data_IF_200876809426
#
_entry.id   IF_200876809426
#
_cell.length_a   1.000
_cell.length_b   1.000
_cell.length_c   1.000
_cell.angle_alpha   90.00
_cell.angle_beta   90.00
_cell.angle_gamma   90.00
#
_symmetry.space_group_name_H-M   'P 1'
#
loop_
_entity.id
_entity.type
_entity.pdbx_description
1 polymer ?
#
# COMPACT_ATOMS: atom_id res chain seq x y z
N UNK A 1 10.00 -18.45 4.20
CA UNK A 1 9.21 -17.61 3.19
C UNK A 1 9.23 -16.38 2.70
N UNK A 2 10.19 -15.71 2.97
CA UNK A 2 10.17 -14.54 2.18
C UNK A 2 11.11 -14.31 1.12
N UNK A 3 11.54 -15.33 0.41
CA UNK A 3 12.28 -15.86 -0.62
C UNK A 3 11.40 -15.65 -2.18
N UNK A 4 9.74 -16.17 -1.86
CA UNK A 4 9.11 -16.38 -2.73
C UNK A 4 8.73 -14.79 -3.09
N UNK A 5 8.54 -13.89 -2.49
CA UNK A 5 8.01 -12.89 -2.46
C UNK A 5 9.21 -11.54 -2.88
N UNK A 6 10.56 -12.20 -2.77
CA UNK A 6 11.42 -11.14 -2.75
C UNK A 6 11.90 -11.57 -4.86
N UNK A 7 11.46 -13.06 -4.22
CA UNK A 7 11.51 -13.23 -6.19
C UNK A 7 10.82 -12.86 -7.21
N UNK A 8 9.52 -13.16 -6.87
CA UNK A 8 8.58 -12.12 -7.51
C UNK A 8 8.73 -10.85 -7.58
N UNK A 9 9.43 -10.01 -6.74
CA UNK A 9 9.13 -8.56 -6.61
C UNK A 9 10.36 -8.00 -7.21
N UNK A 10 11.52 -9.10 -7.88
CA UNK A 10 12.87 -8.83 -8.47
C UNK A 10 12.23 -9.23 -9.85
N UNK A 11 11.49 -10.05 -10.54
CA UNK A 11 11.54 -11.05 -11.65
C UNK A 11 10.29 -11.74 -12.21
N UNK A 12 9.14 -11.39 -11.11
CA UNK A 12 7.42 -11.61 -11.51
C UNK A 12 6.90 -10.78 -12.53
N UNK A 13 6.08 -11.32 -13.60
CA UNK A 13 5.31 -10.73 -14.24
C UNK A 13 4.16 -10.92 -14.16
N UNK A 14 3.33 -12.26 -13.27
CA UNK A 14 2.18 -12.40 -12.83
C UNK A 14 1.85 -13.20 -11.57
N UNK A 15 1.04 -12.89 -10.71
CA UNK A 15 0.97 -14.33 -9.41
C UNK A 15 -0.74 -14.44 -10.13
N UNK A 16 -0.90 -15.60 -10.09
CA UNK A 16 -2.51 -16.04 -10.06
C UNK A 16 -2.66 -18.00 -8.91
N UNK A 17 -4.11 -17.11 -9.15
CA UNK A 17 -4.40 -18.93 -8.52
C UNK A 17 -4.79 -20.16 -9.05
N UNK A 18 -4.15 -21.28 -8.82
CA UNK A 18 -4.31 -22.37 -9.06
C UNK A 18 -4.54 -23.63 -8.54
N UNK A 19 -5.82 -24.25 -8.69
CA UNK A 19 -5.66 -25.25 -7.78
C UNK A 19 -5.30 -26.67 -8.57
N UNK A 20 -4.67 -27.07 -7.46
CA UNK A 20 -3.23 -27.95 -7.61
C UNK A 20 -4.19 -29.57 -7.13
N UNK A 21 -4.18 -30.41 -7.63
CA UNK A 21 -4.92 -31.57 -7.32
C UNK A 21 -4.10 -32.49 -6.00
N UNK A 22 -4.67 -32.83 -5.00
CA UNK A 22 -4.28 -33.05 -3.56
C UNK A 22 -3.77 -31.96 -2.95
N UNK A 23 -3.75 -30.68 -2.98
CA UNK A 23 -3.10 -29.98 -2.40
C UNK A 23 -4.10 -28.30 -2.19
N UNK A 24 -5.05 -28.61 -3.48
CA UNK A 24 -5.55 -27.53 -3.17
C UNK A 24 -5.59 -25.81 -4.04
N UNK A 25 -5.82 -24.97 -2.95
CA UNK A 25 -5.53 -23.17 -3.56
C UNK A 25 -4.36 -23.10 -3.38
N UNK A 26 -3.40 -23.01 -4.33
CA UNK A 26 -2.01 -22.31 -4.62
C UNK A 26 -2.13 -20.80 -5.21
N UNK A 27 -0.59 -20.98 -5.29
CA UNK A 27 -0.30 -19.81 -5.93
C UNK A 27 0.45 -20.14 -7.18
N UNK A 28 0.34 -19.62 -8.36
CA UNK A 28 1.73 -19.92 -9.20
C UNK A 28 1.87 -18.60 -9.18
N UNK A 29 3.36 -18.31 -9.93
CA UNK A 29 3.98 -17.34 -10.36
C UNK A 29 4.98 -17.61 -11.25
N UNK A 30 4.20 -16.63 -12.46
CA UNK A 30 4.83 -16.72 -13.46
C UNK A 30 5.81 -15.93 -13.88
N UNK A 31 7.73 -15.92 -14.07
CA UNK A 31 8.80 -15.00 -14.00
C UNK A 31 8.48 -14.48 -15.21
N UNK A 32 9.77 -13.75 -15.24
CA UNK A 32 9.81 -12.44 -16.79
C UNK A 32 10.83 -13.56 -17.52
N UNK A 33 11.37 -14.96 -16.77
CA UNK A 33 12.20 -15.76 -16.95
C UNK A 33 11.56 -16.59 -17.88
N UNK A 34 10.37 -16.83 -17.94
CA UNK A 34 9.30 -17.70 -18.62
C UNK A 34 9.09 -18.84 -17.86
N UNK A 35 9.72 -19.13 -16.51
CA UNK A 35 9.57 -19.74 -15.86
C UNK A 35 8.40 -19.93 -14.88
N UNK A 36 7.48 -20.96 -14.57
CA UNK A 36 6.32 -21.10 -13.74
C UNK A 36 7.04 -21.99 -12.77
N UNK A 37 6.06 -21.35 -11.37
CA UNK A 37 6.33 -21.75 -9.78
C UNK A 37 5.13 -21.86 -9.00
N UNK A 38 4.73 -22.91 -8.91
CA UNK A 38 3.63 -23.33 -7.45
C UNK A 38 4.44 -23.35 -6.03
N UNK A 39 3.17 -21.91 -5.59
CA UNK A 39 4.31 -21.98 -4.22
C UNK A 39 2.50 -22.42 -2.84
N UNK A 40 2.65 -23.09 -2.20
CA UNK A 40 1.56 -23.05 -1.37
C UNK A 40 1.51 -22.42 -0.57
N UNK A 41 0.72 -21.43 -1.09
CA UNK A 41 -0.18 -20.62 -0.02
C UNK A 41 -1.05 -19.71 -1.34
N UNK A 42 -2.16 -19.27 -0.51
CA UNK A 42 -2.93 -18.29 -1.48
C UNK A 42 -2.23 -16.91 -1.81
N UNK A 43 -2.81 -16.61 -3.11
CA UNK A 43 -2.35 -15.04 -3.59
C UNK A 43 -3.08 -14.17 -2.69
N UNK A 44 -4.26 -14.54 -1.49
CA UNK A 44 -4.61 -13.11 -0.54
C UNK A 44 -3.09 -13.56 0.37
N UNK A 45 -2.63 -14.33 0.63
CA UNK A 45 -1.54 -14.28 1.61
C UNK A 45 -0.38 -13.62 1.31
N UNK A 46 -0.47 -14.03 -0.51
CA UNK A 46 1.14 -14.06 -0.73
C UNK A 46 0.96 -11.80 -1.02
N UNK A 47 -0.50 -11.33 -1.76
CA UNK A 47 -0.37 -9.73 -1.69
C UNK A 47 -0.40 -9.18 -0.58
N UNK A 48 -0.84 -10.00 0.69
CA UNK A 48 -0.27 -8.94 2.22
C UNK A 48 1.07 -9.36 2.47
N UNK A 49 1.66 -10.01 2.16
CA UNK A 49 3.25 -10.35 2.16
C UNK A 49 3.90 -9.37 1.51
N UNK A 50 3.51 -9.26 -0.17
CA UNK A 50 3.86 -8.31 -1.12
C UNK A 50 3.74 -6.90 -0.50
N UNK A 51 2.68 -6.60 -0.11
CA UNK A 51 2.50 -5.03 0.79
C UNK A 51 3.04 -5.29 1.95
N UNK A 52 3.36 -5.88 3.06
CA UNK A 52 3.85 -5.49 3.56
C UNK A 52 5.38 -5.27 3.79
N UNK A 53 6.43 -6.18 2.41
CA UNK A 53 7.53 -5.96 1.97
C UNK A 53 7.72 -4.64 2.26
N UNK A 54 7.11 -3.97 1.70
CA UNK A 54 6.91 -2.57 1.10
C UNK A 54 6.71 -1.57 2.84
N UNK A 55 6.89 -1.87 4.66
CA UNK A 55 6.28 -1.55 5.07
C UNK A 55 4.54 -0.71 4.82
N UNK A 56 3.95 -1.00 3.61
CA UNK A 56 2.57 -0.76 3.97
C UNK A 56 1.83 -1.77 4.53
N UNK A 57 -0.01 -1.43 4.65
CA UNK A 57 -0.70 -2.29 4.64
C UNK A 57 -1.70 -2.20 3.88
N UNK A 58 -2.52 -3.68 3.39
CA UNK A 58 -3.28 -3.86 1.84
C UNK A 58 -4.87 -2.90 1.91
N UNK A 59 -5.43 -2.76 3.66
CA UNK A 59 -6.31 -2.19 3.60
C UNK A 59 -5.96 -0.56 3.32
N UNK A 60 -5.42 -0.47 3.88
CA UNK A 60 -4.44 1.06 3.50
C UNK A 60 -4.59 1.86 2.15
N UNK A 61 -3.91 0.92 1.38
CA UNK A 61 -3.50 1.05 0.28
C UNK A 61 -4.79 0.83 -0.58
N UNK A 62 -5.64 -0.12 -0.25
CA UNK A 62 -7.23 -0.20 -0.86
C UNK A 62 -8.01 1.38 -0.90
N UNK A 63 -7.53 1.49 0.60
CA UNK A 63 -8.64 2.68 0.84
C UNK A 63 -8.39 4.31 0.17
N UNK A 64 -6.86 4.52 -0.04
CA UNK A 64 -6.22 5.60 -0.65
C UNK A 64 -6.51 5.71 -1.65
N UNK A 65 -6.05 4.53 -3.09
CA UNK A 65 -5.72 4.59 -4.13
C UNK A 65 -7.95 4.07 -4.57
N UNK A 66 -8.56 3.38 -3.76
CA UNK A 66 -9.93 3.13 -4.05
C UNK A 66 -10.29 4.20 -4.29
N UNK A 67 -10.19 5.51 -3.10
CA UNK A 67 -10.75 7.01 -3.17
C UNK A 67 -10.22 7.65 -4.63
N UNK A 68 -8.89 7.29 -5.29
CA UNK A 68 -8.71 7.99 -6.38
C UNK A 68 -9.91 7.38 -7.65
N UNK A 69 -10.02 6.11 -7.44
CA UNK A 69 -10.69 5.70 -8.68
C UNK A 69 -12.09 4.93 -8.61
N UNK A 70 -13.01 5.69 -7.33
CA UNK A 70 -14.53 5.31 -7.07
C UNK A 70 -14.53 4.17 -7.00
N UNK A 71 -13.83 3.65 -6.61
CA UNK A 71 -13.32 1.57 -6.37
C UNK A 71 -13.60 1.07 -5.40
N UNK A 72 -13.81 -0.01 -4.72
CA UNK A 72 -13.64 -0.33 -3.40
C UNK A 72 -13.09 -1.85 -3.52
N UNK A 73 -13.55 -2.24 -4.56
CA UNK A 73 -12.93 -3.68 -5.08
C UNK A 73 -12.20 -3.70 -6.40
N UNK A 74 -11.12 -4.42 -6.64
CA UNK A 74 -10.62 -4.60 -7.76
C UNK A 74 -9.30 -3.38 -8.25
N UNK A 75 -8.80 -2.65 -6.17
CA UNK A 75 -7.92 -1.74 -6.70
C UNK A 75 -6.35 -1.88 -7.52
N UNK A 76 -5.62 -1.10 -8.37
CA UNK A 76 -4.45 -1.49 -8.44
C UNK A 76 -3.43 -0.99 -6.87
N UNK A 77 -2.36 -1.69 -6.83
CA UNK A 77 -1.62 -1.29 -5.54
C UNK A 77 -0.05 -1.05 -5.97
N UNK A 78 0.39 0.28 -6.45
CA UNK A 78 1.01 0.71 -6.71
C UNK A 78 2.31 1.15 -5.07
N UNK A 79 3.44 0.30 -5.56
CA UNK A 79 4.28 -0.24 -4.62
C UNK A 79 5.64 0.41 -4.60
N UNK A 80 6.06 0.54 -5.86
CA UNK A 80 6.99 1.74 -6.07
C UNK A 80 6.69 2.17 -7.02
N UNK A 81 7.60 3.13 -7.79
CA UNK A 81 7.71 4.27 -8.83
C UNK A 81 7.57 3.20 -10.24
N UNK A 82 8.15 2.00 -9.77
CA UNK A 82 8.47 0.78 -11.37
C UNK A 82 7.54 -0.45 -10.98
N UNK A 83 6.56 -0.40 -10.11
CA UNK A 83 6.22 -1.67 -9.84
C UNK A 83 4.54 -1.66 -9.44
N UNK A 84 3.81 -1.52 -10.16
CA UNK A 84 2.20 -1.72 -10.07
C UNK A 84 1.25 -2.61 -10.04
N UNK A 85 0.67 -3.37 -9.07
CA UNK A 85 0.18 -4.78 -9.18
C UNK A 85 -1.07 -4.43 -9.54
N UNK A 86 -1.75 -4.78 -10.37
CA UNK A 86 -3.27 -5.02 -11.55
C UNK A 86 -4.17 -6.44 -11.18
N UNK A 87 -5.04 -6.51 -10.39
CA UNK A 87 -5.89 -7.26 -10.26
C UNK A 87 -6.69 -7.59 -11.56
N UNK A 88 -6.98 -8.87 -11.97
CA UNK A 88 -7.59 -9.21 -13.06
C UNK A 88 -8.17 -10.76 -12.81
N UNK A 89 -9.48 -10.78 -13.24
CA UNK A 89 -9.92 -11.68 -12.95
C UNK A 89 -9.45 -13.69 -14.24
N UNK A 90 -9.09 -14.20 -13.16
CA UNK A 90 -8.52 -15.63 -14.60
C UNK A 90 -8.84 -17.02 -14.16
N UNK A 91 -10.04 -16.84 -13.20
CA UNK A 91 -10.89 -18.15 -12.70
C UNK A 91 -12.06 -17.76 -12.22
N UNK A 92 -12.72 -19.01 -12.05
CA UNK A 92 -14.40 -18.98 -11.50
C UNK A 92 -14.24 -18.88 -10.08
N UNK A 93 -14.79 -18.13 -9.44
CA UNK A 93 -14.84 -18.44 -7.84
C UNK A 93 -14.74 -19.53 -7.49
N UNK A 94 -14.56 -20.20 -6.20
CA UNK A 94 -14.52 -21.48 -5.91
C UNK A 94 -14.54 -21.17 -4.33
N UNK A 95 -15.79 -21.35 -3.70
CA UNK A 95 -16.31 -20.96 -2.58
C UNK A 95 -15.60 -19.67 -2.48
N UNK A 96 -14.48 -19.54 -0.99
CA UNK A 96 -14.11 -18.31 -0.44
C UNK A 96 -12.37 -18.51 -1.35
N UNK A 97 -12.23 -19.20 -1.99
CA UNK A 97 -10.95 -19.10 -2.94
C UNK A 97 -10.76 -17.76 -3.62
N UNK A 98 -9.06 -17.32 -3.52
CA UNK A 98 -9.32 -16.05 -5.01
C UNK A 98 -9.72 -16.36 -6.20
N UNK A 99 -10.33 -15.59 -6.81
CA UNK A 99 -10.97 -15.54 -8.01
C UNK A 99 -9.56 -14.80 -9.44
N UNK A 100 -9.13 -13.50 -8.38
CA UNK A 100 -8.10 -12.79 -9.12
C UNK A 100 -6.97 -13.35 -9.15
N UNK A 101 -6.39 -13.18 -10.34
CA UNK A 101 -4.34 -12.98 -10.09
C UNK A 101 -4.09 -11.02 -10.38
N UNK A 102 -2.93 -11.28 -9.91
CA UNK A 102 -2.49 -10.12 -9.99
C UNK A 102 -1.08 -9.93 -10.40
N UNK A 103 -1.16 -8.79 -11.50
CA UNK A 103 -0.26 -8.70 -12.74
C UNK A 103 1.14 -7.69 -12.49
N UNK A 104 1.72 -7.37 -12.87
CA UNK A 104 3.33 -6.35 -12.78
C UNK A 104 2.44 -5.62 -13.82
N UNK A 105 1.61 -4.52 -13.81
CA UNK A 105 1.35 -3.93 -14.83
C UNK A 105 2.36 -3.38 -15.96
N UNK A 106 3.53 -3.45 -15.08
CA UNK A 106 4.58 -2.44 -16.20
C UNK A 106 4.90 -3.48 -17.17
N UNK A 107 4.87 -4.72 -16.77
CA UNK A 107 4.80 -6.51 -17.71
C UNK A 107 3.74 -7.03 -18.30
N UNK A 108 2.87 -6.08 -18.62
CA UNK A 108 2.03 -6.48 -19.37
C UNK A 108 2.03 -5.57 -21.06
N UNK A 109 2.54 -6.80 -22.45
CA UNK A 109 2.73 -6.13 -23.06
C UNK A 109 1.61 -6.36 -23.78
N UNK A 110 0.68 -6.48 -23.83
CA UNK A 110 -0.91 -6.67 -24.56
C UNK A 110 -1.97 -6.98 -24.10
N UNK A 111 -3.57 -6.92 -24.84
CA UNK A 111 -4.31 -7.63 -24.46
C UNK A 111 -4.95 -7.86 -26.04
N UNK A 112 -5.10 -9.13 -26.33
CA UNK A 112 -5.98 -9.58 -26.95
C UNK A 112 -7.53 -10.57 -27.00
N UNK A 113 -8.11 -9.60 -27.45
CA UNK A 113 -10.18 -10.21 -27.45
C UNK A 113 -9.69 -11.74 -27.74
N UNK A 114 -10.48 -12.43 -26.86
CA UNK A 114 -11.23 -14.00 -26.87
C UNK A 114 -12.48 -14.50 -27.33
N UNK A 115 -13.07 -13.47 -26.20
CA UNK A 115 -14.30 -13.49 -26.52
C UNK A 115 -15.04 -12.13 -26.24
N UNK A 116 -16.57 -12.17 -26.33
CA UNK A 116 -17.31 -10.69 -25.92
C UNK A 116 -16.91 -10.56 -24.21
N UNK A 117 -16.44 -11.76 -23.58
CA UNK A 117 -16.38 -12.01 -21.59
C UNK A 117 -14.92 -12.59 -21.61
N UNK A 118 -13.97 -12.36 -22.22
CA UNK A 118 -12.76 -13.51 -22.03
C UNK A 118 -11.63 -12.51 -23.22
N UNK A 119 -10.50 -12.24 -22.38
CA UNK A 119 -9.38 -11.56 -23.06
C UNK A 119 -8.30 -12.52 -22.17
N UNK A 120 -7.26 -12.53 -23.65
CA UNK A 120 -6.00 -13.11 -22.92
C UNK A 120 -4.85 -11.78 -22.72
N UNK A 121 -4.08 -11.93 -21.56
CA UNK A 121 -3.41 -10.65 -21.18
C UNK A 121 -2.13 -11.78 -21.29
N UNK A 122 -0.97 -11.00 -22.24
CA UNK A 122 0.25 -11.43 -23.07
C UNK A 122 0.97 -10.66 -21.93
N UNK A 123 2.11 -11.00 -21.25
CA UNK A 123 3.01 -10.50 -20.30
C UNK A 123 4.24 -10.85 -20.32
N UNK A 124 5.46 -10.33 -19.90
CA UNK A 124 6.67 -10.82 -19.89
C UNK A 124 7.05 -12.54 -19.74
N UNK A 125 8.16 -12.60 -20.13
CA UNK A 125 8.31 -14.36 -19.98
C UNK A 125 7.35 -15.25 -20.98
N UNK A 126 6.43 -14.43 -21.59
CA UNK A 126 6.45 -15.27 -23.01
C UNK A 126 5.13 -16.27 -22.65
N UNK A 127 4.43 -15.91 -21.16
CA UNK A 127 2.91 -16.11 -20.88
C UNK A 127 2.14 -15.28 -21.38
N UNK A 128 0.62 -16.31 -21.47
CA UNK A 128 -0.27 -15.75 -22.00
C UNK A 128 -1.56 -16.72 -21.31
N UNK A 129 -2.11 -15.48 -20.09
CA UNK A 129 -3.07 -15.73 -19.54
C UNK A 129 -4.53 -15.53 -19.65
N UNK A 130 -5.48 -16.45 -19.64
CA UNK A 130 -6.93 -16.01 -19.88
C UNK A 130 -7.35 -15.09 -18.71
N UNK A 131 -7.77 -14.52 -19.24
CA UNK A 131 -8.76 -13.37 -18.34
C UNK A 131 -10.46 -13.33 -18.71
N UNK A 132 -11.36 -13.81 -17.19
CA UNK A 132 -12.66 -13.94 -17.50
C UNK A 132 -13.16 -12.20 -17.27
N UNK A 133 -13.07 -11.52 -18.38
CA UNK A 133 -13.49 -10.27 -18.48
C UNK A 133 -13.16 -9.68 -19.98
N UNK A 134 -14.01 -8.65 -20.31
CA UNK A 134 -14.32 -8.51 -21.77
C UNK A 134 -12.87 -7.37 -22.18
N UNK A 135 -12.38 -6.85 -23.10
CA UNK A 135 -11.44 -6.38 -23.67
C UNK A 135 -11.26 -5.07 -22.86
N UNK A 136 -12.98 -4.35 -22.75
CA UNK A 136 -12.96 -3.41 -22.34
C UNK A 136 -12.44 -2.70 -20.56
N UNK A 137 -12.95 -4.06 -20.35
CA UNK A 137 -12.97 -3.91 -18.56
C UNK A 137 -11.69 -4.07 -18.52
N UNK A 138 -10.63 -5.02 -18.91
CA UNK A 138 -9.30 -5.23 -18.87
C UNK A 138 -8.73 -3.44 -19.19
N UNK A 139 -8.75 -3.36 -20.39
CA UNK A 139 -8.54 -1.61 -20.16
C UNK A 139 -8.80 -0.53 -19.84
N UNK A 140 -9.84 -0.20 -19.46
CA UNK A 140 -10.37 0.57 -18.13
C UNK A 140 -9.85 0.20 -16.58
N UNK A 141 -9.34 -1.44 -16.61
CA UNK A 141 -8.74 -1.61 -15.39
C UNK A 141 -6.96 -1.10 -15.42
N UNK A 142 -6.56 -1.10 -16.40
CA UNK A 142 -5.49 -0.49 -17.18
C UNK A 142 -5.07 1.47 -16.84
N UNK A 143 -6.61 1.65 -17.16
CA UNK A 143 -6.83 3.14 -17.46
C UNK A 143 -6.88 3.65 -15.65
N UNK A 144 -7.04 2.37 -14.79
CA UNK A 144 -7.49 2.63 -13.22
C UNK A 144 -5.56 2.94 -12.92
N UNK A 145 -5.05 2.24 -13.77
CA UNK A 145 -3.45 1.49 -13.08
C UNK A 145 -2.54 3.24 -13.13
N UNK A 146 -3.21 3.53 -14.58
CA UNK A 146 -2.26 5.10 -14.61
C UNK A 146 -2.55 6.13 -13.72
N UNK A 147 -4.58 6.38 -13.74
CA UNK A 147 -4.79 7.62 -12.33
C UNK A 147 -3.96 6.69 -10.95
N UNK A 148 -3.75 5.53 -10.24
CA UNK A 148 -3.35 5.49 -9.33
C UNK A 148 -1.85 5.77 -9.36
N UNK A 149 -1.08 5.48 -10.22
CA UNK A 149 0.49 5.55 -10.21
C UNK A 149 0.61 7.24 -10.29
N UNK A 150 0.14 7.66 -11.05
CA UNK A 150 0.07 9.25 -11.20
C UNK A 150 0.04 9.90 -9.67
N UNK A 151 -1.29 9.54 -9.01
CA UNK A 151 -1.24 9.71 -8.11
C UNK A 151 -0.22 9.49 -6.68
N UNK A 152 0.37 8.09 -6.94
CA UNK A 152 1.36 7.61 -5.89
C UNK A 152 2.47 8.72 -6.40
N UNK A 153 2.62 8.85 -7.49
CA UNK A 153 4.22 9.47 -8.14
C UNK A 153 3.77 10.97 -7.36
N UNK A 154 2.29 11.52 -7.32
CA UNK A 154 2.40 12.93 -6.34
C UNK A 154 2.77 13.34 -4.90
N UNK A 155 2.18 11.71 -4.55
CA UNK A 155 2.48 12.11 -2.52
C UNK A 155 3.45 11.45 -2.78
N UNK A 156 4.80 10.69 -2.97
CA UNK A 156 5.81 10.30 -3.10
C UNK A 156 7.13 11.03 -3.74
N UNK A 157 6.92 11.83 -4.70
CA UNK A 157 8.01 12.50 -5.02
C UNK A 157 7.94 13.56 -4.68
N UNK A 158 7.45 14.07 -4.14
CA UNK A 158 7.68 15.51 -2.80
C UNK A 158 8.53 14.87 -1.86
N UNK A 159 9.70 14.91 -2.01
CA UNK A 159 11.01 15.00 -1.21
C UNK A 159 11.41 16.36 -1.87
N UNK A 160 11.17 17.41 -2.16
CA UNK A 160 11.81 18.99 -1.94
C UNK A 160 12.01 18.62 -0.27
N UNK A 161 13.62 18.16 -0.25
CA UNK A 161 13.99 18.32 1.00
C UNK A 161 14.27 19.16 1.56
N UNK A 162 12.89 19.82 2.09
CA UNK A 162 13.31 21.48 3.19
C UNK A 162 13.71 20.87 3.95
N UNK A 163 15.50 21.34 3.77
CA UNK A 163 16.29 21.07 5.03
C UNK A 163 15.28 22.51 5.78
N UNK A 164 15.24 22.00 6.68
CA UNK A 164 15.51 23.48 8.23
C UNK A 164 16.21 24.06 8.02
N UNK A 165 16.53 25.10 7.95
CA UNK A 165 17.83 25.96 8.36
C UNK A 165 17.79 25.26 9.93
N UNK A 166 18.74 24.63 9.61
CA UNK A 166 18.94 24.00 11.45
C UNK A 166 18.56 24.86 12.10
N UNK A 167 18.36 24.51 13.24
CA UNK A 167 18.21 25.53 14.70
C UNK A 167 19.41 25.47 15.01
N UNK A 168 19.98 27.05 15.30
CA UNK A 168 21.14 27.10 15.78
C UNK A 168 21.37 26.70 17.23
N UNK A 169 21.39 25.00 17.56
CA UNK A 169 21.26 24.81 18.63
C UNK A 169 22.69 25.54 19.10
N UNK A 170 22.76 26.64 19.99
CA UNK A 170 23.60 26.88 21.05
C UNK A 170 23.87 26.00 22.15
N UNK A 171 24.86 25.08 22.05
CA UNK A 171 24.80 24.61 23.34
C UNK A 171 25.60 25.38 24.35
N UNK A 172 24.95 25.54 25.53
CA UNK A 172 25.41 26.01 26.56
C UNK A 172 26.85 24.80 27.13
N UNK A 173 28.05 24.91 26.39
CA UNK A 173 29.31 24.14 27.56
C UNK A 173 28.60 23.65 28.80
N UNK A 174 29.04 22.80 29.06
CA UNK A 174 29.40 21.74 30.45
C UNK A 174 28.82 22.59 31.57
N UNK A 175 28.12 22.14 32.27
CA UNK A 175 28.69 22.57 33.85
C UNK A 175 28.50 21.08 34.76
N UNK A 176 30.03 20.60 34.85
CA UNK A 176 30.62 19.59 35.91
C UNK A 176 29.79 19.88 36.70
N UNK A 177 29.94 18.33 37.64
CA UNK A 177 29.91 18.31 38.78
C UNK A 177 31.25 18.63 39.77
N UNK A 178 30.76 19.61 40.56
CA UNK A 178 31.05 19.56 41.68
C UNK A 178 30.32 19.47 42.90
N UNK A 179 30.38 18.61 44.15
CA UNK A 179 29.73 18.81 45.07
C UNK A 179 31.12 19.16 46.03
N UNK A 180 30.25 19.50 47.33
CA UNK A 180 30.59 20.66 48.71
C UNK A 180 30.35 21.83 48.75
N UNK A 181 29.88 22.68 49.59
CA UNK A 181 28.95 22.18 50.96
C UNK A 181 29.21 24.05 51.65
N UNK A 182 28.01 23.57 52.38
CA UNK A 182 28.16 23.91 54.15
C UNK A 182 27.93 25.51 53.66
N UNK A 183 26.59 25.97 54.55
CA UNK A 183 26.00 27.21 55.42
C UNK A 183 25.74 28.56 54.75
N UNK A 184 24.59 28.81 55.60
CA UNK A 184 24.09 30.07 55.99
C UNK A 184 23.11 31.13 55.89
N UNK A 185 22.11 30.60 56.45
CA UNK A 185 20.62 31.50 57.00
C UNK A 185 19.86 32.74 56.40
N UNK A 186 18.79 32.50 56.00
CA UNK A 186 17.45 33.55 56.57
C UNK A 186 17.59 34.58 55.46
N UNK A 187 16.34 35.12 55.03
CA UNK A 187 15.53 35.85 55.37
C UNK A 187 14.67 36.11 53.95
N UNK A 188 12.90 36.10 54.57
CA UNK A 188 12.26 36.84 53.67
C UNK A 188 11.92 37.41 52.68
N UNK A 189 11.03 37.41 51.99
CA UNK A 189 9.56 38.51 51.92
C UNK A 189 9.61 38.57 50.42
N UNK A 190 7.76 38.37 50.34
CA UNK A 190 7.13 39.03 49.06
C UNK A 190 7.93 38.80 47.46
N UNK A 191 6.44 39.07 46.38
CA UNK A 191 5.49 38.69 45.87
C UNK A 191 5.01 38.47 44.85
N UNK A 192 3.65 37.79 44.90
CA UNK A 192 2.86 37.94 43.34
C UNK A 192 3.43 37.34 42.19
N UNK A 193 2.88 36.45 41.67
CA UNK A 193 1.56 36.31 40.93
C UNK A 193 1.37 35.55 40.51
N UNK A 194 -0.19 34.74 40.25
CA UNK A 194 -0.72 34.04 39.81
C UNK A 194 -1.48 33.97 38.30
N UNK A 195 -1.59 33.30 37.74
CA UNK A 195 -2.36 33.14 36.49
C UNK A 195 -2.76 31.72 36.12
N UNK A 196 -4.06 30.92 36.29
CA UNK A 196 -4.17 29.63 36.47
C UNK A 196 -4.45 28.95 34.86
N UNK A 197 -4.23 27.89 34.51
CA UNK A 197 -4.85 27.09 33.70
C UNK A 197 -6.00 26.72 33.42
N UNK A 198 -7.36 27.73 33.15
CA UNK A 198 -8.51 27.49 32.75
C UNK A 198 -9.11 27.52 31.85
N UNK A 199 -8.79 27.48 30.93
CA UNK A 199 -9.60 27.19 29.47
C UNK A 199 -9.28 26.21 28.64
N UNK A 200 -10.16 24.93 29.61
CA UNK A 200 -10.11 23.62 28.53
C UNK A 200 -11.20 23.86 28.04
N UNK A 201 -12.62 23.41 27.72
CA UNK A 201 -13.65 22.88 27.43
C UNK A 201 -14.59 23.29 27.63
N UNK A 202 -15.64 24.23 26.80
CA UNK A 202 -16.93 24.01 26.82
C UNK A 202 -17.66 24.45 25.65
N UNK A 203 -18.56 23.56 24.91
CA UNK A 203 -19.63 22.89 24.53
C UNK A 203 -19.54 21.84 23.51
N UNK A 204 -19.97 21.11 23.55
CA UNK A 204 -20.77 19.82 22.72
C UNK A 204 -21.91 20.23 22.46
N UNK A 205 -22.61 19.37 21.09
CA UNK A 205 -23.92 18.72 21.22
C UNK A 205 -24.16 18.79 20.06
N UNK A 206 -24.11 17.41 19.58
CA UNK A 206 -25.53 16.85 18.92
C UNK A 206 -26.37 17.81 17.64
N UNK A 207 -26.77 17.23 16.75
CA UNK A 207 -27.88 16.45 16.08
C UNK A 207 -27.99 15.87 14.44
N UNK A 208 -27.93 15.20 14.18
CA UNK A 208 -28.43 14.81 12.81
C UNK A 208 -30.11 14.78 12.97
N UNK A 209 -30.63 14.51 11.32
CA UNK A 209 -30.21 14.90 10.29
C UNK A 209 -31.99 15.50 9.65
N UNK A 210 -32.13 16.20 8.63
CA UNK A 210 -33.58 16.56 7.84
C UNK A 210 -33.04 16.14 6.46
N UNK A 211 -33.98 15.44 5.53
CA UNK A 211 -34.13 15.46 4.62
C UNK A 211 -35.27 16.72 3.86
N UNK A 212 -35.19 16.33 2.57
CA UNK A 212 -36.45 16.82 1.62
C UNK A 212 -35.99 17.47 0.74
N UNK A 213 -35.66 17.69 -0.31
CA UNK A 213 -37.39 17.05 -1.30
C UNK A 213 -36.58 16.94 -2.61
#
# INVERSE_FOLDING_TARGET
MHHAVERFLMDGSACIPRNCTDVGDQLMLLLTSGKRECIKMTVRTFLKQSVAYFGNDLAALRKIYGQVIGKRYQVPLPLTEQLTLVPFKVRKPIGRQGAHGWFVAEHIRGLKRRSKVSTTIDVDGGHDILCLQSLESCEQQLRHVMLVKNHYMALHRHSVIVREAGPSFSYPFTRLFRKEGENGSSMKGWAGVSDDPSEICRHGLTHRPLKIR
#
